data_IF_745200390430
#
_entry.id   IF_745200390430
#
_cell.length_a   1.000
_cell.length_b   1.000
_cell.length_c   1.000
_cell.angle_alpha   90.00
_cell.angle_beta   90.00
_cell.angle_gamma   90.00
#
_symmetry.space_group_name_H-M   'P 1'
#
loop_
_entity.id
_entity.type
_entity.pdbx_description
1 polymer ?
#
# COMPACT_ATOMS: atom_id res chain seq x y z
N UNK A 1 63.36 4.32 -27.56
CA UNK A 1 62.00 3.57 -27.65
C UNK A 1 61.72 2.71 -26.79
N UNK A 2 60.81 3.64 -25.84
CA UNK A 2 60.11 3.43 -24.77
C UNK A 2 58.76 2.52 -24.85
N UNK A 3 58.63 1.29 -24.50
CA UNK A 3 57.59 -0.11 -24.51
C UNK A 3 56.75 0.20 -23.30
N UNK A 4 55.47 0.80 -23.59
CA UNK A 4 54.12 0.82 -23.05
C UNK A 4 53.44 -0.19 -22.41
N UNK A 5 53.28 -0.79 -21.10
CA UNK A 5 52.75 -1.74 -20.63
C UNK A 5 51.22 -1.76 -20.83
N UNK A 6 51.15 -2.82 -21.78
CA UNK A 6 49.30 -3.20 -21.91
C UNK A 6 48.27 -3.41 -20.40
N UNK A 7 47.79 -2.58 -20.12
CA UNK A 7 46.74 -2.88 -19.02
C UNK A 7 46.01 -3.51 -19.66
N UNK A 8 46.00 -4.66 -19.57
CA UNK A 8 44.84 -6.11 -19.74
C UNK A 8 44.20 -6.37 -18.55
N UNK A 9 42.79 -6.13 -17.86
CA UNK A 9 42.30 -7.00 -17.08
C UNK A 9 40.61 -6.40 -17.21
N UNK A 10 40.02 -7.01 -18.40
CA UNK A 10 39.12 -7.27 -17.63
C UNK A 10 38.25 -8.07 -16.96
N UNK A 11 38.47 -8.03 -15.86
CA UNK A 11 37.85 -8.92 -14.94
C UNK A 11 37.69 -8.21 -13.61
N UNK A 12 36.79 -7.88 -13.15
CA UNK A 12 35.81 -7.77 -11.65
C UNK A 12 34.50 -7.17 -11.31
N UNK A 13 33.34 -7.61 -12.10
CA UNK A 13 31.95 -7.39 -11.93
C UNK A 13 31.75 -8.36 -11.12
N UNK A 14 32.19 -8.44 -9.80
CA UNK A 14 31.63 -8.92 -8.96
C UNK A 14 30.28 -9.28 -8.92
N UNK A 15 29.57 -10.23 -9.63
CA UNK A 15 28.51 -10.68 -9.13
C UNK A 15 27.61 -10.64 -8.31
N UNK A 16 26.71 -9.12 -8.07
CA UNK A 16 26.29 -9.08 -6.63
C UNK A 16 24.87 -10.13 -6.62
N UNK A 17 24.96 -11.08 -5.70
CA UNK A 17 23.96 -12.29 -5.68
C UNK A 17 23.04 -11.10 -5.49
N UNK A 18 21.89 -11.59 -6.64
CA UNK A 18 21.10 -10.69 -6.47
C UNK A 18 19.95 -11.13 -5.12
N UNK A 19 19.91 -10.12 -4.08
CA UNK A 19 18.86 -10.66 -3.24
C UNK A 19 17.60 -11.07 -3.67
N UNK A 20 17.08 -12.52 -3.06
CA UNK A 20 15.84 -12.78 -3.59
C UNK A 20 15.18 -11.91 -3.97
N UNK A 21 14.64 -11.74 -5.19
CA UNK A 21 13.70 -11.16 -6.16
C UNK A 21 12.36 -11.54 -5.00
N UNK A 22 12.07 -9.90 -4.58
CA UNK A 22 10.75 -9.46 -3.77
C UNK A 22 9.78 -10.61 -4.33
N UNK A 23 9.23 -11.22 -3.93
CA UNK A 23 7.33 -11.67 -4.12
C UNK A 23 6.49 -11.57 -3.17
N UNK A 24 5.48 -10.70 -4.05
CA UNK A 24 4.14 -10.45 -3.16
C UNK A 24 2.90 -12.00 -2.68
N UNK A 25 2.98 -11.89 -1.47
CA UNK A 25 1.72 -13.17 -0.55
C UNK A 25 0.82 -13.37 -1.74
N UNK A 26 0.31 -14.37 -1.51
CA UNK A 26 -1.17 -14.85 -2.07
C UNK A 26 -1.76 -13.70 -1.30
N UNK A 27 -2.77 -13.03 -2.28
CA UNK A 27 -3.80 -12.52 -1.79
C UNK A 27 -5.03 -12.82 -1.61
N UNK A 28 -5.89 -12.77 -0.40
CA UNK A 28 -7.31 -13.33 0.15
C UNK A 28 -7.90 -12.43 0.23
N UNK A 29 -9.09 -11.99 -0.29
CA UNK A 29 -10.33 -11.01 -0.42
C UNK A 29 -10.96 -11.04 1.01
N UNK A 30 -11.04 -10.45 1.27
CA UNK A 30 -12.01 -10.08 3.08
C UNK A 30 -12.85 -10.16 2.91
N UNK A 31 -13.69 -10.13 3.72
CA UNK A 31 -15.42 -9.91 3.51
C UNK A 31 -15.74 -8.68 3.34
N UNK A 32 -17.35 -8.43 2.82
CA UNK A 32 -17.14 -6.82 2.40
C UNK A 32 -17.60 -6.26 3.97
N UNK A 33 -16.92 -5.00 4.17
CA UNK A 33 -16.90 -4.21 5.08
C UNK A 33 -18.35 -3.91 5.30
N UNK A 34 -18.46 -3.90 6.76
CA UNK A 34 -19.82 -3.64 7.59
C UNK A 34 -19.87 -2.39 8.34
N UNK A 35 -20.83 -1.42 8.57
CA UNK A 35 -20.69 -0.27 8.94
C UNK A 35 -20.39 -0.56 10.38
N UNK A 36 -20.12 -1.23 11.50
CA UNK A 36 -19.63 -1.31 12.70
C UNK A 36 -18.46 -1.34 12.66
N UNK A 37 -17.49 -2.43 11.76
CA UNK A 37 -15.98 -2.14 11.54
C UNK A 37 -15.60 -1.10 10.90
N UNK A 38 -15.89 -0.43 10.66
CA UNK A 38 -15.78 1.33 10.02
C UNK A 38 -14.94 2.26 10.85
N UNK A 39 -13.67 2.57 10.40
CA UNK A 39 -13.05 3.41 11.50
C UNK A 39 -13.03 4.63 10.63
N UNK A 40 -13.44 5.99 11.16
CA UNK A 40 -13.64 7.20 9.92
C UNK A 40 -12.07 7.76 10.29
N UNK A 41 -11.15 7.62 9.37
CA UNK A 41 -10.03 8.47 9.32
C UNK A 41 -9.80 9.72 8.62
N UNK A 42 -8.92 10.76 9.29
CA UNK A 42 -8.30 11.89 8.80
C UNK A 42 -7.53 11.66 7.66
N UNK A 43 -8.06 12.52 6.78
CA UNK A 43 -6.54 11.99 5.44
C UNK A 43 -6.36 13.76 5.41
N UNK A 44 -5.54 13.84 4.47
CA UNK A 44 -4.81 15.24 4.07
C UNK A 44 -6.47 16.09 3.64
N UNK A 45 -6.58 17.28 4.10
CA UNK A 45 -7.99 18.49 3.77
C UNK A 45 -7.38 18.74 2.14
N UNK A 46 -6.65 18.62 1.33
CA UNK A 46 -6.75 18.48 -0.46
C UNK A 46 -8.01 17.59 -0.52
N UNK A 47 -8.49 16.92 -0.11
CA UNK A 47 -9.65 16.40 -0.66
C UNK A 47 -11.77 16.20 0.19
N UNK A 48 -12.20 16.67 -0.66
CA UNK A 48 -13.69 16.84 -0.30
C UNK A 48 -14.28 15.78 0.23
N UNK A 49 -13.42 14.51 -0.17
CA UNK A 49 -14.01 12.86 0.34
C UNK A 49 -13.97 12.74 1.71
N UNK A 50 -14.33 11.85 2.35
CA UNK A 50 -14.28 11.51 3.55
C UNK A 50 -14.24 9.81 3.99
N UNK A 51 -13.00 9.24 4.28
CA UNK A 51 -12.65 7.82 4.19
C UNK A 51 -12.57 6.93 5.53
N UNK A 52 -13.13 5.73 5.49
CA UNK A 52 -13.10 5.02 6.79
C UNK A 52 -12.18 3.86 6.28
N UNK A 53 -11.70 2.97 7.41
CA UNK A 53 -10.92 1.80 7.05
C UNK A 53 -11.63 0.55 7.91
N UNK A 54 -11.77 -0.52 6.80
CA UNK A 54 -12.64 -1.42 7.71
C UNK A 54 -11.32 -2.28 8.58
N UNK A 55 -11.47 -1.76 10.08
CA UNK A 55 -10.25 -2.76 10.98
C UNK A 55 -10.38 -3.95 10.89
N UNK A 56 -11.00 -5.07 10.44
CA UNK A 56 -11.15 -6.08 10.53
C UNK A 56 -10.66 -6.94 8.99
N UNK A 57 -10.61 -5.98 8.53
CA UNK A 57 -10.04 -6.32 7.16
C UNK A 57 -8.36 -6.23 6.91
N UNK A 58 -7.66 -5.42 7.62
CA UNK A 58 -6.44 -5.05 7.48
C UNK A 58 -5.25 -6.27 7.93
N UNK A 59 -4.67 -6.41 6.95
CA UNK A 59 -3.43 -7.91 7.10
C UNK A 59 -2.22 -7.01 6.99
N UNK A 60 -1.22 -7.16 7.88
CA UNK A 60 0.43 -6.79 7.89
C UNK A 60 1.05 -8.06 7.22
N UNK A 61 1.49 -8.38 5.88
CA UNK A 61 1.76 -9.33 5.00
C UNK A 61 3.17 -9.20 5.37
N UNK A 62 4.39 -10.69 5.74
CA UNK A 62 5.56 -10.62 5.75
C UNK A 62 6.05 -9.88 4.37
N UNK A 63 5.44 -9.90 3.66
CA UNK A 63 6.24 -9.35 1.95
C UNK A 63 6.21 -7.71 2.38
N UNK A 64 5.80 -7.28 3.78
CA UNK A 64 6.02 -5.75 3.41
C UNK A 64 4.48 -5.06 3.44
N UNK A 65 3.95 -5.52 3.16
CA UNK A 65 2.58 -4.98 2.45
C UNK A 65 1.34 -4.89 3.73
N UNK A 66 1.02 -3.65 3.75
CA UNK A 66 -0.43 -3.19 4.07
C UNK A 66 -1.36 -3.77 3.55
N UNK A 67 -2.01 -4.83 3.80
CA UNK A 67 -3.73 -4.89 3.12
C UNK A 67 -4.85 -4.54 3.61
N UNK A 68 -5.72 -3.86 2.94
CA UNK A 68 -7.04 -2.80 4.15
C UNK A 68 -8.10 -2.84 2.68
N UNK A 69 -9.53 -2.45 3.57
CA UNK A 69 -10.76 -2.42 2.86
C UNK A 69 -10.47 -0.51 3.16
N UNK A 70 -10.97 0.03 2.31
CA UNK A 70 -11.06 1.37 2.51
C UNK A 70 -12.15 2.07 1.85
N UNK A 71 -13.44 3.46 2.45
CA UNK A 71 -14.24 3.33 1.99
C UNK A 71 -14.38 4.61 1.78
N UNK A 72 -13.98 4.97 0.78
CA UNK A 72 -14.40 6.92 -0.05
C UNK A 72 -15.43 7.06 -0.18
N UNK A 73 -16.14 8.18 0.57
CA UNK A 73 -17.32 8.70 0.18
C UNK A 73 -17.24 10.27 -0.40
N UNK A 74 -17.87 10.98 -1.19
CA UNK A 74 -18.13 12.00 -2.14
C UNK A 74 -18.99 12.80 -1.44
N UNK A 75 -18.84 14.72 -1.32
CA UNK A 75 -20.07 15.09 -0.73
C UNK A 75 -21.22 14.71 -1.27
N UNK A 76 -21.33 14.76 -2.78
CA UNK A 76 -22.79 14.07 -3.45
C UNK A 76 -23.44 12.47 -2.81
N UNK A 77 -22.46 12.02 -1.81
CA UNK A 77 -22.93 10.61 -1.22
C UNK A 77 -22.75 9.72 -2.00
N UNK A 78 -21.75 9.33 -3.07
CA UNK A 78 -21.44 8.43 -4.14
C UNK A 78 -20.25 7.83 -3.11
N UNK A 79 -20.24 6.23 -2.79
CA UNK A 79 -19.09 5.34 -1.71
C UNK A 79 -18.46 4.77 -3.19
N UNK A 80 -17.25 4.63 -2.59
CA UNK A 80 -16.81 3.77 -3.42
C UNK A 80 -15.58 2.89 -2.41
N UNK A 81 -15.58 1.82 -1.91
CA UNK A 81 -15.26 0.96 -1.73
C UNK A 81 -13.81 -0.10 -2.60
N UNK A 82 -12.89 -0.45 -1.80
CA UNK A 82 -11.83 -1.02 -2.30
C UNK A 82 -11.26 -1.28 -1.85
N UNK A 83 -11.00 -3.17 -2.02
CA UNK A 83 -9.46 -3.50 -0.90
C UNK A 83 -7.79 -3.48 -1.83
N UNK A 84 -7.27 -2.89 -0.81
CA UNK A 84 -6.21 -2.00 -1.60
C UNK A 84 -4.76 -2.50 -0.43
N UNK A 85 -3.76 -2.36 -1.30
CA UNK A 85 -2.21 -2.75 -0.47
C UNK A 85 -1.68 -1.74 -0.95
N UNK A 86 -0.65 -1.51 0.06
CA UNK A 86 0.21 -0.23 0.67
C UNK A 86 1.35 -1.21 0.50
N UNK A 87 2.58 -0.87 -0.38
CA UNK A 87 4.02 -1.26 0.21
C UNK A 87 4.99 -0.68 0.68
N UNK A 88 4.83 -0.62 1.74
CA UNK A 88 6.25 0.81 2.49
C UNK A 88 7.00 0.80 2.24
N UNK A 89 7.98 -0.46 1.85
CA UNK A 89 9.05 -0.04 0.88
C UNK A 89 9.41 1.07 0.34
N UNK A 90 8.96 0.53 -0.93
CA UNK A 90 8.56 1.55 -2.28
C UNK A 90 7.69 2.55 -2.45
N UNK A 91 6.58 2.54 -1.45
CA UNK A 91 5.58 3.81 -1.47
C UNK A 91 4.74 3.80 -2.90
N UNK A 92 4.27 2.19 -3.04
CA UNK A 92 3.31 1.84 -4.10
C UNK A 92 2.12 1.24 -3.35
N UNK A 93 0.98 2.23 -4.10
CA UNK A 93 -0.27 1.11 -4.05
C UNK A 93 -0.91 0.13 -4.86
N UNK A 94 -1.57 -0.67 -4.66
CA UNK A 94 -2.11 -1.92 -5.63
C UNK A 94 -3.43 -1.76 -5.09
N UNK A 95 -4.64 -1.97 -6.02
CA UNK A 95 -6.06 -2.06 -5.87
C UNK A 95 -6.22 -3.68 -6.42
N UNK A 96 -6.50 -4.52 -5.81
CA UNK A 96 -6.84 -5.54 -5.84
C UNK A 96 -8.33 -5.84 -6.43
N UNK A 97 -9.39 -5.19 -5.84
CA UNK A 97 -10.79 -5.45 -6.09
C UNK A 97 -11.37 -4.09 -5.71
N UNK A 98 -13.15 -3.64 -6.25
CA UNK A 98 -13.49 -2.68 -5.96
C UNK A 98 -14.83 -3.58 -5.74
N UNK A 99 -15.15 -2.64 -4.82
CA UNK A 99 -16.94 -3.06 -4.15
C UNK A 99 -17.66 -3.09 -4.93
N UNK A 100 -18.88 -3.46 -5.09
CA UNK A 100 -20.15 -3.45 -5.84
C UNK A 100 -21.57 -3.06 -4.71
N UNK A 101 -22.44 -2.54 -5.31
CA UNK A 101 -23.36 -2.32 -4.44
C UNK A 101 -24.05 -3.02 -4.01
N UNK A 102 -24.05 -4.57 -4.67
CA UNK A 102 -24.27 -6.14 -3.99
C UNK A 102 -24.24 -6.14 -2.85
N UNK A 103 -22.45 -5.95 -2.08
CA UNK A 103 -21.99 -6.74 -1.08
C UNK A 103 -20.34 -7.40 -1.48
N UNK A 104 -20.75 -7.25 -2.78
CA UNK A 104 -20.17 -8.17 -3.92
C UNK A 104 -18.65 -7.62 -4.34
N UNK A 105 -17.23 -8.15 -4.47
CA UNK A 105 -16.16 -8.03 -4.92
C UNK A 105 -16.19 -8.20 -6.64
N UNK A 106 -15.55 -6.92 -7.25
CA UNK A 106 -15.22 -7.06 -8.11
C UNK A 106 -13.36 -7.13 -8.32
N UNK A 107 -12.88 -8.26 -8.36
CA UNK A 107 -11.36 -8.75 -8.55
C UNK A 107 -11.20 -7.94 -9.68
N UNK A 108 -9.80 -7.77 -9.94
CA UNK A 108 -9.29 -6.78 -10.47
C UNK A 108 -8.28 -7.92 -11.17
N UNK A 109 -8.06 -8.62 -12.85
CA UNK A 109 -7.36 -9.73 -13.01
C UNK A 109 -6.16 -9.16 -13.27
N UNK A 110 -5.77 -8.14 -13.75
CA UNK A 110 -4.12 -7.22 -13.68
C UNK A 110 -3.94 -6.32 -12.73
N UNK A 111 -3.67 -6.62 -11.11
CA UNK A 111 -3.80 -5.60 -10.48
C UNK A 111 -2.01 -4.76 -10.27
N UNK A 112 -1.70 -3.94 -10.55
CA UNK A 112 -0.48 -3.16 -10.63
C UNK A 112 -0.01 -2.64 -9.65
N UNK A 113 1.18 -2.35 -9.37
CA UNK A 113 1.82 -1.18 -8.13
C UNK A 113 2.17 0.67 -8.79
N UNK A 114 1.50 0.78 -8.35
CA UNK A 114 1.64 2.54 -8.59
C UNK A 114 2.36 3.53 -7.33
N UNK A 115 3.43 3.94 -8.15
CA UNK A 115 3.94 4.94 -7.08
C UNK A 115 3.18 5.79 -6.69
N UNK A 116 2.72 6.56 -5.13
CA UNK A 116 2.26 7.54 -4.65
C UNK A 116 3.24 8.14 -4.31
N UNK A 117 4.80 8.32 -4.14
CA UNK A 117 5.18 9.41 -4.27
C UNK A 117 5.45 10.74 -5.56
N UNK A 118 5.14 12.03 -5.21
CA UNK A 118 5.15 13.04 -6.13
C UNK A 118 3.68 13.01 -6.68
N UNK A 119 2.81 12.35 -6.46
CA UNK A 119 1.73 12.15 -7.19
C UNK A 119 0.74 13.21 -5.97
N UNK A 120 0.86 14.12 -6.59
CA UNK A 120 0.06 15.73 -5.50
C UNK A 120 0.46 15.32 -4.32
N UNK A 121 1.40 15.87 -4.05
CA UNK A 121 1.83 16.25 -2.24
C UNK A 121 0.46 15.92 -1.51
N UNK A 122 0.45 14.85 -0.44
CA UNK A 122 -1.13 14.51 0.12
C UNK A 122 -2.12 14.01 -0.50
N UNK A 123 -1.60 12.50 -1.21
CA UNK A 123 -2.78 11.77 -1.68
C UNK A 123 -3.06 11.27 -0.58
N UNK A 124 -4.53 10.37 -0.25
CA UNK A 124 -5.00 9.64 1.03
C UNK A 124 -3.89 8.49 1.21
N UNK A 125 -3.55 7.87 0.04
CA UNK A 125 -2.75 6.80 -0.26
C UNK A 125 -1.25 7.14 0.67
N UNK A 126 -1.12 8.46 0.48
CA UNK A 126 0.39 9.32 1.41
C UNK A 126 -0.05 9.22 2.68
N UNK A 127 -1.33 9.41 2.87
CA UNK A 127 -1.80 10.21 4.19
C UNK A 127 -1.51 8.79 5.16
N UNK A 128 -2.34 7.70 4.39
CA UNK A 128 -2.34 6.31 4.92
C UNK A 128 -0.96 5.45 5.41
N UNK A 129 -0.23 5.73 4.16
CA UNK A 129 1.33 5.65 4.63
C UNK A 129 1.97 5.96 5.90
N UNK A 130 2.14 7.56 5.89
CA UNK A 130 2.61 8.07 6.35
C UNK A 130 2.15 8.29 7.89
N UNK A 131 1.07 7.86 8.21
CA UNK A 131 0.25 8.65 9.65
C UNK A 131 -0.10 7.01 10.25
N UNK A 132 -0.29 6.15 9.38
CA UNK A 132 -0.93 4.71 10.20
C UNK A 132 -0.95 3.43 9.93
N UNK A 133 -0.30 3.36 8.53
CA UNK A 133 0.38 1.71 8.03
C UNK A 133 1.91 1.95 8.18
N UNK A 134 2.74 2.84 8.18
CA UNK A 134 3.84 2.99 7.65
C UNK A 134 4.69 3.97 8.90
N UNK A 135 5.71 2.69 9.23
CA UNK A 135 7.20 3.72 10.45
C UNK A 135 8.53 3.27 9.41
N UNK A 136 8.89 5.04 9.22
CA UNK A 136 10.13 4.55 8.68
C UNK A 136 10.27 3.79 7.40
N UNK A 137 9.29 3.81 6.68
CA UNK A 137 9.09 2.68 5.28
C UNK A 137 8.84 1.03 5.29
N UNK A 138 8.67 0.77 6.68
CA UNK A 138 8.53 -0.67 7.27
C UNK A 138 6.56 -0.44 7.44
N UNK A 139 6.04 -1.66 7.76
CA UNK A 139 4.62 -1.37 8.11
C UNK A 139 4.86 -1.39 9.57
N UNK A 140 3.64 -1.25 10.26
CA UNK A 140 3.38 -1.53 11.67
C UNK A 140 3.58 -2.72 12.04
N UNK A 141 3.82 -3.25 13.27
CA UNK A 141 4.01 -4.21 13.84
C UNK A 141 2.43 -5.66 13.40
N UNK A 142 1.50 -4.94 13.60
CA UNK A 142 0.21 -5.98 13.05
C UNK A 142 -0.96 -5.00 13.24
N UNK A 143 -1.97 -6.02 12.69
CA UNK A 143 -3.36 -5.09 12.70
C UNK A 143 -4.04 -4.20 13.78
N UNK A 144 -3.45 -5.00 14.81
CA UNK A 144 -3.96 -4.50 16.47
C UNK A 144 -3.19 -2.39 16.30
N UNK A 145 -2.11 -2.87 16.33
CA UNK A 145 -1.46 -1.25 16.04
C UNK A 145 -2.09 -0.42 14.83
N UNK A 146 -2.27 -1.01 13.99
CA UNK A 146 -2.77 -0.25 12.82
C UNK A 146 -4.46 0.54 13.34
N UNK A 147 -4.92 -0.70 14.03
CA UNK A 147 -6.53 0.11 14.40
C UNK A 147 -6.20 0.81 15.26
N UNK A 148 -4.95 0.87 16.39
CA UNK A 148 -4.76 1.64 17.26
C UNK A 148 -4.64 3.41 16.96
N UNK A 149 -3.76 3.09 16.21
CA UNK A 149 -3.30 4.19 15.20
C UNK A 149 -4.31 5.09 14.47
N UNK A 150 -5.35 4.43 13.85
CA UNK A 150 -6.39 4.92 12.94
C UNK A 150 -7.46 5.64 14.12
N UNK A 151 -7.64 5.17 15.10
CA UNK A 151 -8.64 5.49 15.90
C UNK A 151 -8.15 7.20 16.97
N UNK A 152 -6.65 6.95 17.17
CA UNK A 152 -6.07 7.82 18.15
C UNK A 152 -6.15 9.03 17.74
N UNK A 153 -6.75 9.79 16.46
CA UNK A 153 -6.75 11.14 15.91
C UNK A 153 -8.04 11.79 15.90
#
# INVERSE_FOLDING_TARGET
MVTLPTIGSAQFLREIPAGEEWKELEVQLPKYPRPENLIATQVSSLTSFTFAVDGTSIVIGQDGVVRFVVVARSPDRAENVSYEGIRCSTRERKLYAVGRADGTWLVLKSPVWVNFQGARVNSYHDSFARQYFCIERTPVLDAAKANELLRKR
#
